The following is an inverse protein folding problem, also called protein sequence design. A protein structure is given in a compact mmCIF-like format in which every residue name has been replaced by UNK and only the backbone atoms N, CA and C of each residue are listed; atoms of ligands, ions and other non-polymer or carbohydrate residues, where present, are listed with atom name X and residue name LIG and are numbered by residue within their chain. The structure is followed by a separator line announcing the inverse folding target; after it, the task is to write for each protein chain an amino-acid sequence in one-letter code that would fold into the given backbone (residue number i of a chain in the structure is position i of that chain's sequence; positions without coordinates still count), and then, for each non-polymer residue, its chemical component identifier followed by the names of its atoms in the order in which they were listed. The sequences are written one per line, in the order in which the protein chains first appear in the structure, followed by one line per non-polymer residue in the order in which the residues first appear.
data_IF_519008396238
#
_entry.id   IF_519008396238
#
_cell.length_a   1.000
_cell.length_b   1.000
_cell.length_c   1.000
_cell.angle_alpha   90.00
_cell.angle_beta   90.00
_cell.angle_gamma   90.00
#
_symmetry.space_group_name_H-M   'P 1'
#
loop_
_entity.id
_entity.type
_entity.pdbx_description
1 polymer ?
#
# COMPACT_ATOMS: atom_id res chain seq x y z
N UNK A 1 -33.46 12.45 24.80
CA UNK A 1 -33.24 13.82 25.16
C UNK A 1 -31.53 12.95 26.27
N UNK A 2 -30.11 13.68 25.82
CA UNK A 2 -29.69 14.80 26.87
C UNK A 2 -29.85 14.63 28.49
N UNK A 3 -28.77 15.33 29.17
CA UNK A 3 -27.58 15.80 28.69
C UNK A 3 -27.10 15.93 29.98
N UNK A 4 -25.38 16.09 29.91
CA UNK A 4 -24.50 17.04 30.52
C UNK A 4 -24.55 16.78 32.44
N UNK A 5 -23.14 15.98 33.00
CA UNK A 5 -22.93 16.64 34.24
C UNK A 5 -21.58 17.55 34.20
N UNK A 6 -21.67 18.66 34.78
CA UNK A 6 -20.51 19.70 34.76
C UNK A 6 -19.51 20.08 35.89
N UNK A 7 -18.66 20.61 36.36
CA UNK A 7 -18.17 21.05 37.38
C UNK A 7 -16.87 20.84 37.77
N UNK A 8 -15.30 21.53 38.24
CA UNK A 8 -15.64 22.84 38.07
C UNK A 8 -13.59 22.97 39.10
N UNK A 9 -12.88 23.76 38.71
CA UNK A 9 -12.32 25.13 39.69
C UNK A 9 -11.04 25.36 39.58
N UNK A 10 -10.94 26.66 39.05
CA UNK A 10 -9.53 26.90 40.06
C UNK A 10 -8.70 27.52 39.18
N UNK A 11 -7.91 28.75 38.96
CA UNK A 11 -8.10 30.25 39.38
C UNK A 11 -6.63 30.88 38.99
N UNK A 12 -7.05 32.33 38.45
CA UNK A 12 -5.70 33.15 38.33
C UNK A 12 -5.49 33.74 39.10
N UNK A 13 -4.46 35.17 39.32
CA UNK A 13 -4.41 35.87 38.12
C UNK A 13 -2.67 36.45 38.40
N UNK A 14 -2.41 37.78 37.86
CA UNK A 14 -1.84 39.04 37.98
C UNK A 14 -0.72 38.91 37.17
N UNK A 15 0.00 39.22 36.44
CA UNK A 15 -0.18 41.63 36.09
C UNK A 15 1.21 41.94 35.17
N UNK A 16 0.56 42.37 33.98
CA UNK A 16 1.51 43.28 33.52
C UNK A 16 2.04 44.87 33.79
N UNK A 17 2.80 45.37 33.45
CA UNK A 17 2.75 46.77 32.73
C UNK A 17 3.89 46.87 31.70
N UNK A 18 3.96 47.88 30.33
CA UNK A 18 4.87 48.11 29.92
C UNK A 18 5.62 49.18 29.95
N UNK A 19 6.84 49.52 28.71
CA UNK A 19 8.05 50.93 28.91
C UNK A 19 7.76 50.97 27.37
N UNK A 20 7.98 52.17 26.84
CA UNK A 20 8.35 52.41 25.54
C UNK A 20 9.88 53.21 26.38
N UNK A 21 10.68 53.16 25.44
CA UNK A 21 11.46 54.28 24.81
C UNK A 21 12.45 53.91 24.14
N UNK A 22 13.10 54.15 22.85
CA UNK A 22 13.89 54.91 22.32
C UNK A 22 15.40 53.74 22.43
N UNK A 23 15.75 53.45 21.21
CA UNK A 23 17.37 52.85 21.58
C UNK A 23 17.68 53.25 19.79
N UNK A 24 18.30 54.65 19.03
CA UNK A 24 18.38 54.31 17.70
C UNK A 24 20.09 54.38 17.49
N UNK A 25 20.30 52.82 17.50
CA UNK A 25 21.39 52.33 17.15
C UNK A 25 21.77 50.77 16.51
N UNK A 26 21.88 51.03 15.21
CA UNK A 26 22.77 49.99 14.44
C UNK A 26 22.00 48.71 14.20
N UNK A 27 20.75 48.33 13.89
CA UNK A 27 20.10 47.07 13.97
C UNK A 27 20.04 46.68 12.15
N UNK A 28 21.55 46.50 11.66
CA UNK A 28 22.00 45.80 10.16
C UNK A 28 22.27 44.57 9.83
N UNK A 29 22.12 43.86 10.92
CA UNK A 29 22.28 42.41 11.03
C UNK A 29 21.35 41.58 10.45
N UNK A 30 21.40 41.19 9.22
CA UNK A 30 20.07 40.58 8.25
C UNK A 30 20.61 39.28 8.30
N UNK A 31 21.93 38.67 9.20
CA UNK A 31 22.10 37.49 9.12
C UNK A 31 20.97 36.32 9.49
N UNK A 32 19.80 36.40 10.16
CA UNK A 32 18.66 35.54 9.93
C UNK A 32 17.77 35.42 8.96
N UNK A 33 18.16 36.28 7.85
CA UNK A 33 17.40 36.52 6.71
C UNK A 33 17.64 34.89 5.31
N UNK A 34 16.76 34.22 5.13
CA UNK A 34 17.74 33.72 3.90
C UNK A 34 17.40 34.20 2.70
N UNK A 35 17.72 35.14 2.85
CA UNK A 35 18.27 36.75 1.76
C UNK A 35 19.17 36.99 1.74
N UNK A 36 20.38 37.08 3.14
CA UNK A 36 21.33 37.42 3.50
C UNK A 36 22.35 37.39 2.27
N UNK A 37 22.18 36.39 1.69
CA UNK A 37 23.23 36.50 0.65
C UNK A 37 23.43 37.18 -0.36
N UNK A 38 22.29 37.70 -1.20
CA UNK A 38 21.25 38.52 -2.06
C UNK A 38 22.05 39.78 -1.92
N UNK A 39 21.81 40.47 -0.45
CA UNK A 39 21.97 41.87 -0.40
C UNK A 39 22.66 42.10 1.28
N UNK A 40 24.25 42.66 1.29
CA UNK A 40 24.83 43.17 2.35
C UNK A 40 24.54 43.95 3.07
N UNK A 41 23.14 44.41 2.80
CA UNK A 41 22.43 45.32 3.71
C UNK A 41 21.13 45.47 3.27
N UNK A 42 20.07 46.13 4.50
CA UNK A 42 19.03 46.05 4.01
C UNK A 42 18.85 47.86 2.97
N UNK A 43 19.69 48.45 3.29
CA UNK A 43 19.77 49.80 2.31
C UNK A 43 20.31 49.01 0.86
N UNK A 44 20.82 48.06 0.84
CA UNK A 44 21.07 47.72 -0.68
C UNK A 44 19.77 46.84 -0.95
N UNK A 45 19.12 46.04 -0.63
CA UNK A 45 17.83 45.34 -0.91
C UNK A 45 17.12 46.70 -1.21
N UNK A 46 16.83 47.50 -0.31
CA UNK A 46 16.19 48.98 -0.86
C UNK A 46 16.53 49.25 -1.76
N UNK A 47 17.13 49.79 -2.13
CA UNK A 47 18.16 50.24 -3.29
C UNK A 47 17.81 49.47 -4.72
N UNK A 48 17.94 48.39 -4.56
CA UNK A 48 17.67 47.05 -5.62
C UNK A 48 16.20 47.06 -6.00
N UNK A 49 15.46 47.60 -4.83
CA UNK A 49 14.02 47.56 -5.44
C UNK A 49 13.46 49.22 -5.40
N UNK A 50 13.93 49.75 -5.49
CA UNK A 50 13.83 51.38 -5.84
C UNK A 50 14.46 51.29 -7.76
N UNK A 51 15.25 50.19 -8.07
CA UNK A 51 15.76 50.30 -8.92
C UNK A 51 14.82 49.43 -10.15
N UNK A 52 14.31 48.64 -9.39
CA UNK A 52 13.27 47.66 -10.53
C UNK A 52 11.77 48.49 -10.30
N UNK A 53 11.38 49.20 -9.90
CA UNK A 53 10.38 50.52 -10.00
C UNK A 53 10.34 51.11 -10.86
N UNK A 54 11.13 51.64 -11.80
CA UNK A 54 11.37 52.53 -12.92
C UNK A 54 11.10 51.59 -14.47
N UNK A 55 9.54 51.98 -15.21
CA UNK A 55 9.86 51.25 -16.54
C UNK A 55 10.53 51.94 -16.98
N UNK A 56 10.80 51.45 -18.85
CA UNK A 56 11.55 51.70 -19.52
C UNK A 56 11.49 53.02 -20.01
N UNK A 57 11.75 53.90 -20.18
CA UNK A 57 11.51 55.47 -21.41
C UNK A 57 12.52 55.14 -21.89
N UNK A 58 11.29 54.68 -23.46
CA UNK A 58 11.89 55.24 -25.09
C UNK A 58 12.45 56.56 -25.37
N UNK A 59 13.45 56.49 -25.66
CA UNK A 59 14.06 57.61 -26.11
C UNK A 59 13.31 58.22 -27.36
N UNK A 60 12.93 59.69 -27.10
CA UNK A 60 12.28 60.45 -28.13
C UNK A 60 13.07 60.86 -29.08
N UNK A 61 12.88 60.52 -30.36
CA UNK A 61 14.17 60.91 -31.52
C UNK A 61 13.51 62.83 -32.20
N UNK A 62 14.57 63.53 -31.28
CA UNK A 62 14.16 64.86 -31.55
C UNK A 62 15.27 65.12 -33.05
N UNK A 63 15.04 64.82 -34.59
CA UNK A 63 15.30 65.31 -35.41
C UNK A 63 16.18 66.98 -35.50
N UNK A 64 17.45 67.13 -35.41
CA UNK A 64 18.33 68.47 -36.09
C UNK A 64 19.84 67.88 -36.10
N UNK A 65 19.94 68.21 -37.65
CA UNK A 65 20.95 68.14 -38.30
C UNK A 65 21.80 69.32 -38.07
N UNK A 66 22.54 69.64 -37.91
CA UNK A 66 24.26 69.96 -38.64
C UNK A 66 25.27 70.12 -37.75
N UNK A 67 26.70 69.91 -38.62
CA UNK A 67 27.70 70.50 -38.27
C UNK A 67 28.64 69.83 -37.57
N UNK A 68 29.98 69.23 -37.54
CA UNK A 68 31.63 69.41 -37.93
C UNK A 68 32.07 69.24 -36.13
N UNK A 69 33.44 68.42 -35.86
CA UNK A 69 34.34 68.16 -36.98
C UNK A 69 35.37 67.19 -36.23
N UNK A 70 36.22 66.72 -36.62
CA UNK A 70 37.44 66.06 -35.81
C UNK A 70 37.80 65.84 -34.71
N UNK A 71 38.36 64.07 -34.80
CA UNK A 71 39.41 63.06 -34.34
C UNK A 71 39.38 62.52 -32.77
N UNK A 72 40.25 61.51 -33.38
CA UNK A 72 41.00 60.73 -31.94
C UNK A 72 40.35 59.56 -31.10
N UNK A 73 40.59 58.95 -31.75
CA UNK A 73 41.04 57.63 -31.10
C UNK A 73 40.63 56.98 -29.89
N UNK A 74 39.26 56.07 -29.46
CA UNK A 74 39.44 55.73 -28.07
C UNK A 74 38.58 54.08 -28.34
N UNK A 75 39.55 53.58 -27.87
CA UNK A 75 39.21 52.03 -27.79
C UNK A 75 38.42 51.52 -26.59
N UNK A 76 37.26 51.63 -26.99
CA UNK A 76 35.59 50.78 -26.24
C UNK A 76 36.38 49.55 -26.47
N UNK A 77 36.93 48.53 -25.40
CA UNK A 77 36.52 47.28 -24.91
C UNK A 77 34.83 47.11 -24.36
N UNK A 78 34.42 46.51 -25.64
CA UNK A 78 33.05 45.42 -24.92
C UNK A 78 33.06 45.08 -24.26
N UNK A 79 32.91 45.34 -22.82
CA UNK A 79 32.40 44.76 -21.77
C UNK A 79 30.51 43.65 -21.78
N UNK A 80 30.88 43.10 -22.84
CA UNK A 80 29.36 42.28 -23.59
C UNK A 80 30.13 40.63 -23.22
N UNK A 81 29.89 40.01 -21.86
CA UNK A 81 30.55 39.32 -21.81
C UNK A 81 30.01 38.40 -20.21
N UNK A 82 28.82 39.25 -19.48
CA UNK A 82 28.03 38.36 -18.56
C UNK A 82 26.33 38.52 -19.12
N UNK A 83 25.82 37.76 -20.12
CA UNK A 83 24.70 37.60 -20.05
C UNK A 83 24.67 35.95 -20.01
N UNK A 84 25.51 35.53 -20.07
CA UNK A 84 25.27 34.13 -19.69
C UNK A 84 24.83 33.12 -18.59
N UNK A 85 24.67 34.04 -17.98
CA UNK A 85 24.39 33.86 -16.07
C UNK A 85 23.06 32.99 -15.84
N UNK A 86 21.82 34.32 -16.08
CA UNK A 86 20.78 33.22 -15.40
C UNK A 86 19.78 32.66 -16.16
N UNK A 87 19.82 32.63 -17.39
CA UNK A 87 18.66 31.43 -17.83
C UNK A 87 19.62 30.58 -18.09
N UNK A 88 21.11 30.46 -18.32
CA UNK A 88 21.55 28.69 -17.72
C UNK A 88 21.41 28.49 -16.29
N UNK A 89 21.46 29.38 -15.33
CA UNK A 89 21.47 28.82 -14.01
C UNK A 89 19.64 28.50 -13.94
N UNK A 90 19.18 29.60 -14.55
CA UNK A 90 17.56 28.51 -14.24
C UNK A 90 17.12 27.81 -15.04
N UNK A 91 17.71 27.04 -16.06
CA UNK A 91 18.26 26.12 -16.86
C UNK A 91 18.57 24.72 -15.62
N UNK A 92 19.90 25.46 -15.16
CA UNK A 92 20.49 24.42 -14.41
C UNK A 92 19.45 24.27 -13.44
N UNK A 93 19.04 24.88 -12.66
CA UNK A 93 17.72 24.68 -11.26
C UNK A 93 16.93 24.48 -11.59
N UNK A 94 16.00 24.32 -12.58
CA UNK A 94 14.91 23.32 -13.15
C UNK A 94 15.34 22.33 -13.54
N UNK A 95 16.45 21.51 -13.95
CA UNK A 95 17.13 20.39 -14.27
C UNK A 95 17.96 19.27 -13.21
N UNK A 96 17.85 20.38 -11.92
CA UNK A 96 18.13 19.76 -10.79
C UNK A 96 16.76 19.61 -9.93
N UNK A 97 16.19 20.48 -10.40
CA UNK A 97 14.46 20.32 -9.45
C UNK A 97 14.43 18.89 -9.93
N UNK A 98 14.10 18.84 -11.65
CA UNK A 98 13.65 17.72 -12.20
C UNK A 98 14.76 16.10 -11.69
N UNK A 99 16.00 16.22 -12.00
CA UNK A 99 16.58 15.16 -11.43
C UNK A 99 15.91 14.67 -10.11
N UNK A 100 15.89 15.92 -8.86
CA UNK A 100 15.53 15.51 -7.74
C UNK A 100 14.43 14.85 -7.38
N UNK A 101 13.18 15.54 -8.28
CA UNK A 101 11.42 14.71 -8.16
C UNK A 101 11.53 13.14 -8.87
N UNK A 102 12.08 13.26 -10.48
CA UNK A 102 12.64 11.94 -10.51
C UNK A 102 13.36 10.77 -9.28
N UNK A 103 14.36 11.27 -8.78
CA UNK A 103 14.69 10.16 -7.56
C UNK A 103 14.25 10.25 -6.74
N UNK A 104 13.23 11.45 -6.03
CA UNK A 104 12.22 11.28 -5.06
C UNK A 104 10.92 9.74 -5.64
N UNK A 105 10.43 9.86 -6.91
CA UNK A 105 9.75 8.90 -7.62
C UNK A 105 10.44 7.64 -7.62
N UNK A 106 11.65 7.45 -7.99
CA UNK A 106 12.40 6.38 -7.59
C UNK A 106 11.94 5.48 -6.05
N UNK A 107 12.85 6.38 -5.39
CA UNK A 107 13.12 5.87 -4.22
C UNK A 107 11.12 5.60 -3.44
N UNK A 108 10.39 6.75 -3.56
CA UNK A 108 9.13 5.86 -3.58
C UNK A 108 8.59 4.93 -4.20
N UNK A 109 8.64 4.54 -5.33
CA UNK A 109 8.13 3.09 -5.90
C UNK A 109 9.51 2.28 -5.55
N UNK A 110 10.49 2.24 -5.45
CA UNK A 110 11.27 1.33 -4.29
C UNK A 110 10.66 0.83 -3.10
N UNK A 111 10.65 1.99 -2.13
CA UNK A 111 10.09 1.78 -0.98
C UNK A 111 8.36 0.93 -1.06
N UNK A 112 7.88 1.47 -2.02
CA UNK A 112 6.21 0.41 -1.95
C UNK A 112 6.56 -0.97 -2.93
N UNK A 113 7.34 -0.88 -3.84
CA UNK A 113 7.41 -2.31 -4.36
C UNK A 113 8.77 -3.17 -4.05
N UNK A 114 9.70 -2.70 -3.31
CA UNK A 114 10.64 -3.25 -3.25
C UNK A 114 11.57 -4.06 -4.12
N UNK A 115 11.77 -3.21 -5.37
CA UNK A 115 12.13 -3.49 -6.35
C UNK A 115 13.20 -2.63 -6.87
N UNK A 116 14.33 -2.85 -7.66
CA UNK A 116 15.39 -1.76 -8.31
C UNK A 116 15.61 -2.01 -9.79
N UNK A 117 16.47 -0.86 -10.46
CA UNK A 117 17.04 -1.37 -11.34
C UNK A 117 18.64 -1.20 -11.31
N UNK A 118 19.20 -0.89 -9.93
CA UNK A 118 20.06 -0.21 -10.03
C UNK A 118 21.11 -1.13 -9.16
N UNK A 119 21.97 -1.57 -9.35
CA UNK A 119 23.06 -2.85 -8.68
C UNK A 119 24.22 -1.99 -8.54
N UNK A 120 24.65 -0.71 -8.37
CA UNK A 120 25.66 0.11 -7.78
C UNK A 120 25.96 -0.45 -6.30
N UNK A 121 26.93 -0.19 -5.98
CA UNK A 121 27.37 -0.54 -4.72
C UNK A 121 26.45 0.56 -3.54
N UNK A 122 26.08 -0.47 -2.68
CA UNK A 122 24.91 0.35 -1.43
C UNK A 122 25.79 1.55 -0.48
N UNK A 123 26.85 1.28 -0.89
CA UNK A 123 27.86 2.25 -0.56
C UNK A 123 27.54 3.58 -0.93
N UNK A 124 27.38 3.56 -2.18
CA UNK A 124 27.18 5.19 -3.15
C UNK A 124 25.86 5.21 -2.88
N UNK A 125 24.92 4.73 -2.21
CA UNK A 125 23.22 4.96 -2.50
C UNK A 125 23.05 5.91 -1.02
N UNK A 126 22.43 7.05 -1.57
CA UNK A 126 22.53 8.16 -0.03
C UNK A 126 21.16 7.49 0.71
N UNK A 127 21.72 7.32 2.13
CA UNK A 127 20.80 6.73 2.91
C UNK A 127 19.44 6.87 3.46
N UNK A 128 19.04 7.87 2.92
CA UNK A 128 17.27 8.56 3.15
C UNK A 128 16.90 8.28 2.15
N UNK A 129 15.73 7.43 2.97
CA UNK A 129 14.41 6.72 2.44
C UNK A 129 14.77 5.49 1.40
N UNK A 130 15.11 4.77 1.07
CA UNK A 130 15.90 3.78 0.91
C UNK A 130 15.40 2.92 1.20
N UNK A 131 14.69 1.74 1.06
CA UNK A 131 14.48 0.19 1.78
C UNK A 131 15.89 -0.28 1.64
N UNK A 132 15.97 -1.45 2.66
CA UNK A 132 16.96 -2.02 3.30
C UNK A 132 17.45 -3.00 2.15
N UNK A 133 16.00 -3.68 1.11
CA UNK A 133 16.57 -4.75 0.57
C UNK A 133 15.51 -4.57 -0.65
N UNK A 134 15.72 -4.68 -1.77
CA UNK A 134 15.38 -4.81 -3.20
C UNK A 134 15.66 -6.13 -4.22
N UNK A 135 14.42 -6.78 -4.58
CA UNK A 135 14.75 -7.48 -5.65
C UNK A 135 15.02 -7.04 -7.29
N UNK A 136 16.31 -7.31 -7.48
CA UNK A 136 16.51 -6.72 -8.70
C UNK A 136 16.27 -7.29 -9.88
N UNK A 137 15.97 -6.34 -10.74
CA UNK A 137 15.43 -6.86 -12.11
C UNK A 137 16.23 -6.83 -12.92
N UNK A 138 17.15 -7.91 -13.08
CA UNK A 138 18.84 -7.93 -13.99
C UNK A 138 17.82 -7.58 -15.56
N UNK A 139 17.34 -8.67 -16.11
CA UNK A 139 16.56 -8.80 -17.53
C UNK A 139 16.32 -7.71 -17.78
N UNK A 140 15.19 -6.51 -17.09
CA UNK A 140 15.10 -5.56 -17.87
C UNK A 140 15.30 -4.12 -17.33
N UNK A 141 16.62 -4.32 -16.84
CA UNK A 141 17.86 -3.19 -16.67
C UNK A 141 18.79 -3.61 -18.16
N UNK A 142 18.78 -4.56 -18.20
CA UNK A 142 19.87 -5.19 -19.05
C UNK A 142 19.34 -4.56 -20.26
N UNK A 143 17.67 -4.12 -20.62
CA UNK A 143 16.67 -4.14 -21.74
C UNK A 143 16.81 -2.39 -22.01
N UNK A 144 16.73 -2.10 -21.03
CA UNK A 144 17.18 -0.08 -20.59
C UNK A 144 18.28 0.48 -20.74
N UNK A 145 19.31 -0.06 -21.29
CA UNK A 145 20.11 0.44 -21.26
C UNK A 145 21.43 1.56 -20.47
N UNK A 146 20.78 2.37 -20.48
CA UNK A 146 20.80 4.08 -19.85
C UNK A 146 20.14 4.06 -18.79
N UNK A 147 19.09 3.86 -18.39
CA UNK A 147 18.05 4.01 -17.46
C UNK A 147 18.16 2.86 -16.34
N UNK A 148 18.58 3.14 -15.39
CA UNK A 148 19.32 2.31 -14.12
C UNK A 148 17.70 2.90 -12.52
N UNK A 149 17.41 3.57 -12.78
CA UNK A 149 15.61 4.13 -12.19
C UNK A 149 13.74 3.81 -12.69
N UNK A 150 13.32 3.42 -11.30
CA UNK A 150 12.53 3.28 -11.67
C UNK A 150 11.35 4.88 -11.58
N UNK A 151 10.31 4.49 -13.05
CA UNK A 151 9.75 5.98 -13.28
C UNK A 151 8.36 4.98 -13.48
N UNK A 152 7.54 6.23 -13.44
CA UNK A 152 5.89 5.71 -13.92
C UNK A 152 5.59 5.39 -15.18
N UNK A 153 7.18 5.63 -16.28
CA UNK A 153 6.35 4.64 -17.27
C UNK A 153 6.59 3.27 -17.70
N UNK A 154 7.68 2.78 -16.45
CA UNK A 154 8.50 1.42 -16.28
C UNK A 154 7.84 0.82 -15.65
N UNK A 155 7.06 1.50 -13.79
CA UNK A 155 6.92 0.47 -13.16
C UNK A 155 5.88 -0.51 -13.48
N UNK A 156 5.14 -0.22 -14.09
CA UNK A 156 3.94 -1.30 -14.47
C UNK A 156 4.99 -2.80 -15.34
N UNK A 157 5.61 -2.27 -15.88
CA UNK A 157 6.43 -3.55 -16.38
C UNK A 157 7.39 -3.90 -15.54
N UNK A 158 8.16 -3.53 -14.64
CA UNK A 158 8.66 -3.48 -14.00
C UNK A 158 8.24 -4.38 -12.08
N UNK A 159 7.22 -4.26 -12.08
CA UNK A 159 6.03 -4.97 -11.41
C UNK A 159 5.89 -6.17 -11.90
N UNK A 160 5.54 -6.17 -13.10
CA UNK A 160 4.78 -7.27 -13.33
C UNK A 160 6.20 -8.19 -13.54
N UNK A 161 7.20 -7.74 -14.08
CA UNK A 161 8.50 -8.38 -14.16
C UNK A 161 8.89 -9.35 -12.84
N UNK A 162 8.96 -8.32 -11.64
CA UNK A 162 8.75 -8.56 -10.33
C UNK A 162 7.90 -9.99 -9.85
N UNK A 163 6.52 -10.26 -10.45
CA UNK A 163 5.45 -11.60 -10.43
C UNK A 163 5.67 -12.53 -10.48
N UNK A 164 6.04 -12.33 -12.00
CA UNK A 164 7.10 -13.65 -12.78
C UNK A 164 8.19 -13.99 -12.24
N UNK A 165 8.92 -13.92 -11.27
CA UNK A 165 9.62 -14.19 -11.12
C UNK A 165 8.99 -15.44 -9.98
N UNK A 166 9.84 -16.53 -10.29
CA UNK A 166 9.36 -17.67 -9.71
C UNK A 166 10.30 -17.99 -7.88
N UNK A 167 11.67 -17.38 -7.61
CA UNK A 167 12.38 -17.34 -6.51
C UNK A 167 12.73 -15.82 -6.50
N UNK A 168 12.05 -15.11 -6.17
CA UNK A 168 12.31 -13.32 -5.90
C UNK A 168 13.55 -13.50 -4.88
N UNK A 169 13.24 -14.32 -4.24
CA UNK A 169 14.31 -14.05 -2.89
C UNK A 169 16.33 -14.44 -3.73
N UNK A 170 16.73 -14.76 -4.82
CA UNK A 170 17.58 -15.00 -5.40
C UNK A 170 18.11 -13.88 -6.01
N UNK A 171 17.29 -12.99 -6.22
CA UNK A 171 17.42 -11.32 -6.66
C UNK A 171 17.51 -10.45 -6.06
N UNK A 172 17.82 -10.79 -4.60
CA UNK A 172 17.45 -10.27 -3.82
C UNK A 172 19.59 -9.28 -3.46
N UNK A 173 19.34 -8.04 -3.45
CA UNK A 173 20.19 -6.90 -3.22
C UNK A 173 20.15 -5.96 -1.81
N UNK A 174 21.48 -5.62 -1.36
CA UNK A 174 21.57 -4.87 -0.63
C UNK A 174 21.22 -3.27 -0.80
N UNK A 175 20.59 -2.51 -0.34
CA UNK A 175 20.09 -1.18 -0.87
C UNK A 175 21.18 -0.21 0.32
N UNK A 176 21.16 -0.31 1.17
CA UNK A 176 22.03 0.33 2.61
C UNK A 176 23.24 -0.55 2.70
N UNK A 177 24.42 0.10 3.08
CA UNK A 177 25.25 -0.07 3.42
C UNK A 177 25.82 -0.78 4.91
N UNK A 178 24.64 -0.55 5.83
CA UNK A 178 24.41 -2.12 7.06
C UNK A 178 24.76 -3.30 6.86
N UNK A 179 25.66 -3.34 6.96
CA UNK A 179 26.30 -4.86 7.52
C UNK A 179 25.21 -5.72 8.57
N UNK A 180 24.64 -5.16 9.17
CA UNK A 180 23.84 -5.96 9.88
C UNK A 180 22.43 -6.66 8.36
N UNK A 181 22.54 -7.86 9.14
CA UNK A 181 21.18 -8.66 8.19
C UNK A 181 19.84 -8.68 8.92
N UNK A 182 19.40 -7.83 8.03
CA UNK A 182 18.10 -7.71 8.39
C UNK A 182 16.86 -8.68 7.87
N UNK A 183 16.48 -9.56 8.58
CA UNK A 183 15.96 -11.08 8.07
C UNK A 183 14.67 -10.66 7.72
N UNK A 184 13.87 -9.73 8.26
CA UNK A 184 12.68 -9.07 8.24
C UNK A 184 12.85 -8.19 6.39
N UNK A 185 13.84 -7.54 5.97
CA UNK A 185 13.55 -6.87 5.01
C UNK A 185 14.32 -8.23 3.99
N UNK A 186 14.57 -8.78 4.34
CA UNK A 186 14.71 -10.17 2.84
C UNK A 186 13.62 -10.87 2.81
N UNK A 187 12.60 -11.07 3.90
CA UNK A 187 11.61 -11.41 3.95
C UNK A 187 10.77 -11.20 3.21
N UNK A 188 10.30 -9.90 2.88
CA UNK A 188 9.30 -8.64 2.52
C UNK A 188 9.89 -8.25 1.48
N UNK A 189 10.91 -8.39 0.74
CA UNK A 189 11.53 -7.99 -0.57
C UNK A 189 11.00 -9.37 -1.60
N UNK A 190 11.57 -10.59 -0.78
CA UNK A 190 11.65 -11.71 -0.90
C UNK A 190 10.52 -12.30 -1.11
N UNK A 191 9.56 -12.08 -0.87
CA UNK A 191 7.87 -12.89 -0.71
C UNK A 191 7.58 -13.03 -1.76
N UNK A 192 7.60 -14.89 -2.35
CA UNK A 192 7.04 -15.27 -3.40
C UNK A 192 5.57 -15.64 -3.18
N UNK A 193 4.88 -15.85 -2.57
CA UNK A 193 3.05 -15.83 -2.12
C UNK A 193 3.11 -14.36 -3.05
N UNK A 194 2.63 -14.18 -4.40
CA UNK A 194 2.07 -13.21 -4.78
C UNK A 194 1.44 -12.44 -4.57
N UNK A 195 0.23 -12.39 -4.03
CA UNK A 195 -1.14 -12.10 -3.46
C UNK A 195 -0.84 -11.53 -2.29
N UNK A 196 0.39 -12.10 -1.33
CA UNK A 196 0.92 -11.41 -0.25
C UNK A 196 2.04 -10.42 -0.56
N UNK A 197 2.45 -10.50 -1.23
CA UNK A 197 3.15 -9.23 -2.01
C UNK A 197 2.50 -7.96 -2.19
N UNK A 198 1.83 -8.48 -2.99
CA UNK A 198 0.78 -7.16 -3.68
C UNK A 198 -0.17 -6.90 -2.38
N UNK A 199 -0.21 -7.40 -1.75
CA UNK A 199 -1.39 -6.66 -0.12
C UNK A 199 -0.19 -5.71 0.80
N UNK A 200 1.74 -6.02 0.94
CA UNK A 200 1.83 -5.78 1.34
C UNK A 200 2.18 -4.46 0.60
N UNK A 201 2.35 -4.25 -0.74
CA UNK A 201 2.70 -3.35 -1.48
C UNK A 201 1.43 -2.21 -1.47
N UNK A 202 0.17 -2.72 -1.50
CA UNK A 202 -0.97 -2.03 -1.37
C UNK A 202 -0.69 -1.55 -0.04
N UNK A 203 -0.70 -1.93 1.14
CA UNK A 203 -0.22 -1.01 2.52
C UNK A 203 0.82 0.29 2.51
N UNK A 204 2.14 -0.64 2.19
CA UNK A 204 3.18 0.48 1.64
C UNK A 204 2.78 1.68 0.89
N UNK A 205 2.07 1.44 -0.04
CA UNK A 205 1.51 2.69 -0.51
C UNK A 205 0.60 3.62 0.08
N UNK A 206 -0.29 3.01 0.86
CA UNK A 206 -1.45 3.80 1.68
C UNK A 206 -0.53 4.58 2.77
N UNK A 207 0.45 3.81 3.40
CA UNK A 207 1.56 4.75 4.24
C UNK A 207 2.16 5.62 3.74
N UNK A 208 2.77 5.79 2.42
CA UNK A 208 3.87 6.44 1.32
C UNK A 208 2.28 7.95 1.44
N UNK A 209 1.05 7.23 1.10
CA UNK A 209 0.29 8.77 0.39
C UNK A 209 0.13 9.45 1.79
N UNK A 210 0.09 8.83 2.80
CA UNK A 210 -0.11 9.87 4.15
C UNK A 210 1.38 11.11 4.28
N UNK A 211 2.81 10.65 3.91
CA UNK A 211 3.85 10.77 4.22
C UNK A 211 4.17 11.83 3.09
N UNK A 212 4.18 11.54 1.91
CA UNK A 212 4.41 11.89 0.77
C UNK A 212 3.98 13.34 0.11
N UNK A 213 5.09 14.19 0.27
CA UNK A 213 4.57 15.95 -0.40
C UNK A 213 3.33 15.77 -1.69
N UNK A 214 2.53 16.91 -1.44
CA UNK A 214 1.47 17.24 -2.76
C UNK A 214 1.94 16.62 -3.71
N UNK A 215 3.12 17.19 -4.38
CA UNK A 215 3.67 16.96 -5.97
C UNK A 215 3.97 15.38 -6.08
N UNK A 216 4.18 14.47 -5.09
CA UNK A 216 4.49 13.34 -5.18
C UNK A 216 3.28 12.08 -4.52
N UNK A 217 2.29 12.84 -4.05
CA UNK A 217 0.48 12.32 -4.00
C UNK A 217 -0.25 11.54 -5.42
N UNK A 218 0.10 12.07 -6.53
CA UNK A 218 -0.74 11.38 -7.33
C UNK A 218 0.32 10.41 -7.74
N UNK A 219 1.54 10.16 -7.68
CA UNK A 219 2.00 8.97 -7.86
C UNK A 219 2.37 7.92 -7.30
N UNK A 220 1.99 8.32 -5.68
CA UNK A 220 1.71 7.53 -4.67
C UNK A 220 0.36 6.93 -4.68
N UNK A 221 -0.59 7.25 -5.49
CA UNK A 221 -2.07 7.08 -5.74
C UNK A 221 -2.14 6.22 -7.18
N UNK A 222 -1.18 6.46 -7.92
CA UNK A 222 -0.86 5.40 -9.09
C UNK A 222 -0.67 3.82 -8.94
N UNK A 223 0.53 3.86 -7.93
CA UNK A 223 1.46 2.46 -6.93
C UNK A 223 0.33 1.91 -6.77
N UNK A 224 -0.25 2.60 -5.49
CA UNK A 224 -1.47 1.95 -4.96
C UNK A 224 -2.56 1.22 -6.03
N UNK A 225 -2.96 1.88 -6.78
CA UNK A 225 -3.62 1.43 -8.20
C UNK A 225 -3.06 0.32 -8.89
N UNK A 226 -1.96 0.57 -9.19
CA UNK A 226 -1.10 -0.28 -9.38
C UNK A 226 -1.02 -2.07 -9.16
N UNK A 227 -1.36 -1.86 -7.78
CA UNK A 227 -1.22 -2.93 -6.76
C UNK A 227 -2.71 -4.05 -7.03
N UNK A 228 -3.69 -3.16 -7.06
CA UNK A 228 -5.11 -3.63 -7.46
C UNK A 228 -5.33 -3.86 -8.85
N UNK A 229 -4.86 -3.79 -10.20
CA UNK A 229 -5.17 -4.07 -11.10
C UNK A 229 -4.28 -5.12 -11.75
N UNK A 230 -2.78 -5.60 -10.70
CA UNK A 230 -2.29 -6.53 -10.67
C UNK A 230 -2.87 -8.20 -10.27
N UNK A 231 -3.56 -6.93 -8.98
CA UNK A 231 -4.09 -8.28 -8.28
C UNK A 231 -4.95 -8.24 -9.49
N UNK A 232 -6.17 -7.75 -9.70
CA UNK A 232 -7.02 -8.51 -10.76
C UNK A 232 -6.72 -9.01 -11.55
N UNK A 233 -5.47 -8.87 -12.36
CA UNK A 233 -4.77 -9.94 -13.49
C UNK A 233 -4.30 -10.67 -12.93
N UNK A 234 -3.66 -10.86 -11.84
CA UNK A 234 -3.91 -12.19 -11.22
C UNK A 234 -4.83 -13.19 -11.08
N UNK A 235 -5.92 -13.11 -11.12
CA UNK A 235 -7.37 -13.90 -10.74
C UNK A 235 -7.62 -13.81 -12.37
N UNK A 236 -7.94 -13.41 -13.19
CA UNK A 236 -8.04 -13.72 -15.27
C UNK A 236 -7.24 -14.47 -15.30
N UNK A 237 -5.99 -14.61 -15.55
CA UNK A 237 -4.44 -15.23 -15.85
C UNK A 237 -3.78 -15.85 -14.78
N UNK A 238 -4.31 -16.93 -13.91
CA UNK A 238 -3.18 -17.48 -12.70
C UNK A 238 -2.51 -18.44 -13.20
N UNK A 239 -2.57 -18.71 -14.92
CA UNK A 239 -1.83 -19.72 -15.40
C UNK A 239 -0.51 -19.22 -15.70
N UNK A 240 -0.51 -17.70 -15.94
CA UNK A 240 1.51 -16.70 -15.83
C UNK A 240 1.96 -17.60 -14.82
N UNK A 241 1.42 -17.31 -13.98
CA UNK A 241 1.97 -17.45 -12.83
C UNK A 241 2.36 -18.67 -12.23
N UNK A 242 3.66 -19.44 -13.10
CA UNK A 242 4.11 -21.10 -12.81
C UNK A 242 4.28 -21.23 -11.08
N UNK A 243 3.87 -22.15 -10.27
CA UNK A 243 3.81 -22.90 -9.31
C UNK A 243 3.19 -22.18 -8.16
N UNK A 244 2.28 -21.30 -8.78
CA UNK A 244 1.13 -20.64 -7.58
C UNK A 244 0.02 -20.66 -7.68
N UNK A 245 -0.77 -20.99 -6.42
CA UNK A 245 -2.09 -21.09 -6.16
C UNK A 245 -2.41 -20.04 -5.72
N UNK A 246 -2.73 -18.93 -6.58
CA UNK A 246 -3.42 -17.76 -6.30
C UNK A 246 -4.62 -17.75 -5.11
N UNK A 247 -5.76 -18.69 -5.56
CA UNK A 247 -6.98 -18.82 -4.52
C UNK A 247 -6.42 -19.58 -3.43
N UNK A 248 -5.67 -20.47 -3.23
CA UNK A 248 -5.57 -20.29 -2.09
C UNK A 248 -4.64 -19.78 -1.05
N UNK A 249 -3.88 -18.85 -1.46
CA UNK A 249 -3.19 -17.34 -1.21
C UNK A 249 -4.09 -16.41 -0.80
N UNK A 250 -4.88 -16.24 -1.55
CA UNK A 250 -6.78 -15.51 -0.80
C UNK A 250 -7.24 -16.32 0.28
N UNK A 251 -7.33 -17.56 0.13
CA UNK A 251 -7.90 -18.10 1.96
C UNK A 251 -6.80 -18.04 2.81
N UNK A 252 -5.47 -17.82 2.27
CA UNK A 252 -4.27 -17.71 3.58
C UNK A 252 -4.35 -16.51 4.26
N UNK A 253 -4.21 -15.43 3.01
CA UNK A 253 -4.38 -13.94 3.33
C UNK A 253 -5.49 -13.90 4.51
N UNK A 254 -6.57 -14.54 4.15
CA UNK A 254 -7.69 -14.03 4.78
C UNK A 254 -7.31 -14.73 6.21
N UNK A 255 -7.02 -16.12 6.36
CA UNK A 255 -6.93 -16.92 7.38
C UNK A 255 -6.04 -16.40 8.42
N UNK A 256 -4.36 -15.47 8.14
CA UNK A 256 -3.82 -15.19 8.51
C UNK A 256 -4.18 -13.60 9.16
N UNK A 257 -4.84 -12.96 8.22
CA UNK A 257 -5.68 -11.17 8.79
C UNK A 257 -6.32 -11.32 9.84
N UNK A 258 -7.27 -12.39 9.91
CA UNK A 258 -8.16 -12.83 11.25
C UNK A 258 -7.20 -13.38 12.64
N UNK A 259 -6.61 -14.04 12.39
CA UNK A 259 -5.52 -13.98 13.63
C UNK A 259 -4.63 -12.90 13.96
N UNK A 260 -4.42 -12.15 12.98
CA UNK A 260 -3.77 -10.57 13.31
C UNK A 260 -4.78 -9.11 13.34
N UNK A 261 -4.19 -8.07 13.32
CA UNK A 261 -4.57 -7.25 13.45
C UNK A 261 -5.27 -6.57 12.34
N UNK A 262 -5.03 -6.85 10.91
CA UNK A 262 -5.29 -6.32 9.64
C UNK A 262 -6.43 -7.11 8.97
N UNK A 263 -7.23 -7.54 9.50
CA UNK A 263 -8.44 -8.10 8.83
C UNK A 263 -9.33 -6.59 8.15
N UNK A 264 -9.46 -5.48 8.59
CA UNK A 264 -10.06 -4.70 8.00
C UNK A 264 -9.49 -4.20 6.72
N UNK A 265 -7.77 -4.06 6.83
CA UNK A 265 -6.90 -3.54 5.38
C UNK A 265 -7.06 -4.61 4.33
N UNK A 266 -7.33 -6.10 4.75
CA UNK A 266 -7.49 -7.24 4.07
C UNK A 266 -8.35 -6.54 3.25
N UNK A 267 -10.09 -6.31 3.95
CA UNK A 267 -11.06 -6.89 3.67
C UNK A 267 -11.58 -4.74 2.08
N UNK A 268 -10.19 -4.29 2.90
CA UNK A 268 -10.52 -3.35 2.04
C UNK A 268 -9.83 -3.08 0.46
N UNK A 269 -9.04 -3.99 0.41
CA UNK A 269 -7.73 -4.11 -0.41
C UNK A 269 -8.56 -4.97 -1.55
N UNK A 270 -9.15 -6.11 -0.74
CA UNK A 270 -10.10 -7.52 -1.77
C UNK A 270 -11.38 -6.61 -2.04
N UNK A 271 -12.26 -5.20 -1.60
CA UNK A 271 -13.33 -4.62 -1.94
C UNK A 271 -13.14 -3.76 -3.35
N UNK A 272 -11.62 -3.53 -3.19
CA UNK A 272 -11.27 -2.81 -4.36
C UNK A 272 -11.19 -3.68 -5.71
N UNK A 273 -10.47 -4.75 -5.65
CA UNK A 273 -10.60 -5.99 -6.64
C UNK A 273 -11.73 -6.41 -7.13
N UNK A 274 -12.53 -6.37 -5.93
CA UNK A 274 -13.93 -6.82 -6.14
C UNK A 274 -14.60 -6.44 -7.40
N UNK A 275 -14.49 -4.57 -6.93
CA UNK A 275 -15.13 -3.39 -8.12
C UNK A 275 -14.27 -4.01 -9.18
N UNK A 276 -13.42 -3.47 -9.05
CA UNK A 276 -12.47 -4.22 -10.44
C UNK A 276 -12.79 -5.61 -11.39
N UNK A 277 -12.84 -6.21 -10.59
CA UNK A 277 -13.17 -7.88 -11.24
C UNK A 277 -14.98 -7.98 -12.18
N UNK A 278 -15.90 -6.90 -11.23
CA UNK A 278 -16.96 -7.10 -11.39
C UNK A 278 -17.54 -5.97 -12.92
N UNK A 279 -16.69 -4.78 -12.74
CA UNK A 279 -16.81 -4.22 -13.82
C UNK A 279 -16.79 -4.69 -15.42
N UNK A 280 -15.54 -5.05 -15.54
CA UNK A 280 -15.67 -5.70 -16.75
C UNK A 280 -15.78 -6.94 -17.19
N UNK A 281 -16.28 -6.84 -18.75
CA UNK A 281 -16.52 -8.51 -19.01
C UNK A 281 -14.95 -9.30 -19.74
N UNK A 282 -14.46 -9.30 -19.12
CA UNK A 282 -13.36 -10.01 -19.15
C UNK A 282 -12.96 -11.14 -19.61
N UNK A 283 -11.89 -11.98 -19.97
CA UNK A 283 -11.54 -13.30 -20.14
C UNK A 283 -11.94 -13.95 -18.74
N UNK A 284 -12.26 -13.87 -17.86
CA UNK A 284 -12.90 -14.35 -17.05
C UNK A 284 -14.09 -14.04 -16.15
N UNK A 285 -15.08 -14.65 -15.61
CA UNK A 285 -15.83 -14.34 -15.01
C UNK A 285 -15.90 -14.11 -13.21
N UNK A 286 -16.44 -13.00 -12.43
CA UNK A 286 -16.48 -13.31 -11.74
C UNK A 286 -16.51 -14.71 -10.86
N UNK A 287 -17.48 -15.16 -10.80
CA UNK A 287 -17.95 -16.77 -10.63
C UNK A 287 -16.82 -17.55 -10.66
N UNK A 288 -16.15 -17.50 -11.91
CA UNK A 288 -15.18 -18.21 -12.42
C UNK A 288 -13.42 -18.13 -11.49
N UNK A 289 -13.45 -16.55 -10.44
CA UNK A 289 -12.84 -16.78 -10.21
C UNK A 289 -12.54 -17.22 -8.34
N UNK A 290 -13.97 -16.96 -7.79
CA UNK A 290 -14.61 -17.29 -6.61
C UNK A 290 -14.45 -19.31 -6.42
N UNK A 291 -15.51 -19.69 -7.75
CA UNK A 291 -15.61 -21.16 -7.59
C UNK A 291 -14.19 -21.74 -6.86
N UNK A 292 -13.13 -21.83 -7.35
CA UNK A 292 -11.81 -22.37 -6.95
C UNK A 292 -11.69 -22.18 -5.37
N UNK A 293 -12.09 -20.72 -4.69
CA UNK A 293 -11.87 -20.25 -3.76
C UNK A 293 -12.40 -21.27 -2.57
N UNK A 294 -14.08 -21.43 -3.05
CA UNK A 294 -15.23 -21.88 -2.29
C UNK A 294 -14.45 -23.55 -2.37
N UNK A 295 -14.62 -24.26 -3.15
CA UNK A 295 -13.63 -25.31 -3.55
C UNK A 295 -12.39 -25.62 -2.58
N UNK A 296 -11.46 -25.24 -2.19
CA UNK A 296 -10.25 -24.83 -1.15
C UNK A 296 -11.11 -24.98 0.47
N UNK A 297 -11.90 -24.16 0.40
CA UNK A 297 -12.82 -23.80 1.83
C UNK A 297 -13.43 -25.13 2.25
N UNK A 298 -14.17 -25.93 1.11
CA UNK A 298 -14.97 -27.13 1.43
C UNK A 298 -13.95 -28.42 1.22
N UNK A 299 -12.67 -27.87 0.44
CA UNK A 299 -11.77 -29.35 1.15
C UNK A 299 -11.13 -28.97 2.41
N UNK A 300 -10.73 -27.95 3.01
CA UNK A 300 -10.34 -27.41 3.79
C UNK A 300 -11.27 -27.76 5.23
N UNK A 301 -12.43 -27.25 4.82
CA UNK A 301 -13.15 -27.85 6.28
C UNK A 301 -14.15 -28.93 6.26
N UNK A 302 -14.08 -29.53 5.23
CA UNK A 302 -14.28 -30.96 5.21
C UNK A 302 -13.78 -31.76 6.34
N UNK A 303 -12.89 -31.84 6.51
CA UNK A 303 -11.51 -32.19 7.39
C UNK A 303 -11.65 -31.63 9.07
N UNK A 304 -12.57 -30.93 9.05
CA UNK A 304 -12.51 -30.35 10.83
C UNK A 304 -13.74 -30.82 11.51
N UNK A 305 -13.29 -30.58 12.70
CA UNK A 305 -14.21 -31.32 13.43
C UNK A 305 -14.76 -29.88 14.22
N UNK A 306 -15.87 -30.17 15.06
CA UNK A 306 -16.43 -29.49 16.09
C UNK A 306 -15.77 -28.21 16.72
N UNK A 307 -14.71 -28.73 17.65
CA UNK A 307 -13.55 -27.99 18.62
C UNK A 307 -12.60 -27.52 18.00
N UNK A 308 -12.39 -27.96 17.15
CA UNK A 308 -11.13 -27.00 15.81
C UNK A 308 -11.26 -25.84 15.86
N UNK A 309 -10.03 -24.53 16.33
CA UNK A 309 -10.40 -23.01 16.74
C UNK A 309 -10.31 -22.71 15.06
N UNK A 310 -9.37 -23.65 14.12
CA UNK A 310 -9.33 -23.65 12.72
C UNK A 310 -10.52 -22.91 11.97
N UNK A 311 -11.75 -24.49 12.56
CA UNK A 311 -13.24 -24.26 11.79
C UNK A 311 -13.65 -22.66 12.16
N UNK A 312 -13.41 -21.78 13.76
CA UNK A 312 -14.39 -21.01 13.80
C UNK A 312 -13.87 -19.89 12.76
N UNK A 313 -12.03 -19.38 12.02
CA UNK A 313 -11.85 -18.95 11.40
C UNK A 313 -12.29 -18.77 10.07
N UNK A 314 -12.51 -20.22 9.45
CA UNK A 314 -13.03 -20.52 8.47
C UNK A 314 -14.77 -19.89 8.49
N UNK A 315 -15.08 -20.07 9.64
CA UNK A 315 -16.84 -19.37 9.20
C UNK A 315 -16.21 -17.91 9.71
N UNK A 316 -15.76 -17.61 10.07
CA UNK A 316 -15.62 -15.89 10.10
C UNK A 316 -15.04 -15.75 8.47
N UNK A 317 -14.15 -16.13 7.70
CA UNK A 317 -14.16 -15.96 6.36
C UNK A 317 -15.58 -16.15 5.53
N UNK A 318 -15.92 -16.91 5.94
CA UNK A 318 -17.35 -17.10 5.32
C UNK A 318 -18.36 -16.27 5.27
N UNK A 319 -18.30 -15.94 6.78
CA UNK A 319 -19.50 -14.83 6.80
C UNK A 319 -18.89 -13.34 6.36
N UNK A 320 -17.94 -13.38 6.22
CA UNK A 320 -17.72 -11.87 5.32
C UNK A 320 -17.80 -12.18 3.77
N UNK A 321 -17.49 -13.56 3.27
CA UNK A 321 -18.02 -13.75 1.52
C UNK A 321 -19.36 -13.51 1.86
N UNK A 322 -20.34 -13.88 2.72
CA UNK A 322 -21.78 -13.68 2.62
C UNK A 322 -22.73 -12.48 3.01
N UNK A 323 -22.03 -11.95 3.43
CA UNK A 323 -21.63 -10.20 3.91
C UNK A 323 -21.55 -9.43 2.31
N UNK A 324 -20.56 -9.88 1.52
CA UNK A 324 -20.52 -9.79 0.41
C UNK A 324 -21.19 -9.37 -0.80
N UNK A 325 -21.78 -8.71 -1.58
CA UNK A 325 -22.69 -8.74 -2.22
C UNK A 325 -22.64 -9.38 -3.29
N UNK A 326 -21.29 -9.62 -3.83
CA UNK A 326 -21.23 -10.07 -5.62
C UNK A 326 -20.64 -11.72 -4.63
N UNK A 327 -19.77 -11.88 -3.96
CA UNK A 327 -19.85 -12.80 -3.54
C UNK A 327 -20.40 -13.73 -3.04
N UNK A 328 -21.77 -13.27 -2.14
CA UNK A 328 -23.02 -13.96 -2.02
C UNK A 328 -23.76 -14.58 -3.15
N UNK A 329 -23.32 -13.45 -4.48
CA UNK A 329 -24.59 -14.43 -5.46
C UNK A 329 -23.91 -15.52 -6.09
N UNK A 330 -22.70 -15.46 -6.01
CA UNK A 330 -21.46 -16.44 -6.74
C UNK A 330 -22.19 -17.28 -5.73
N UNK A 331 -21.81 -17.35 -4.40
CA UNK A 331 -21.83 -18.70 -3.15
C UNK A 331 -23.12 -19.20 -3.35
N UNK A 332 -24.58 -18.31 -3.24
CA UNK A 332 -25.88 -19.28 -3.59
C UNK A 332 -25.66 -20.75 -4.48
N UNK A 333 -25.34 -19.52 -5.56
CA UNK A 333 -25.13 -20.51 -6.95
C UNK A 333 -24.20 -22.04 -6.71
N UNK A 334 -23.38 -21.97 -6.52
CA UNK A 334 -21.85 -22.94 -5.56
C UNK A 334 -22.77 -23.63 -4.83
N UNK A 335 -23.27 -23.10 -3.50
CA UNK A 335 -23.74 -24.06 -2.75
C UNK A 335 -25.35 -25.39 -3.20
N UNK A 336 -25.73 -24.62 -4.55
CA UNK A 336 -26.30 -26.13 -4.88
C UNK A 336 -25.63 -27.10 -5.20
N UNK A 337 -27.15 -27.96 -5.05
CA UNK A 337 -26.24 -29.58 -5.04
C UNK A 337 -26.49 -29.60 -6.85
N UNK A 338 -25.26 -30.78 -7.13
CA UNK A 338 -25.66 -31.39 -8.57
C UNK A 338 -26.54 -31.90 -9.20
N UNK A 339 -27.67 -32.54 -7.92
CA UNK A 339 -29.01 -33.18 -8.44
C UNK A 339 -30.27 -32.23 -6.92
N UNK A 340 -30.49 -31.74 -7.39
CA UNK A 340 -31.34 -30.88 -6.51
C UNK A 340 -32.83 -31.73 -6.27
N UNK A 341 -33.15 -33.16 -7.03
CA UNK A 341 -33.96 -34.30 -6.39
C UNK A 341 -33.14 -35.04 -5.53
N UNK A 342 -31.87 -35.64 -5.36
CA UNK A 342 -30.86 -35.80 -4.59
C UNK A 342 -30.87 -35.34 -2.98
N UNK A 343 -31.90 -35.46 -1.73
CA UNK A 343 -31.18 -35.23 -0.42
C UNK A 343 -30.37 -35.36 -0.10
N UNK A 344 -29.46 -36.68 -0.26
CA UNK A 344 -27.85 -36.79 0.00
C UNK A 344 -27.17 -36.02 -0.28
N UNK A 345 -27.04 -35.33 -1.84
CA UNK A 345 -26.01 -34.14 -2.05
C UNK A 345 -26.05 -33.05 -1.34
N UNK A 346 -27.07 -32.76 -0.88
CA UNK A 346 -27.18 -31.22 -0.09
C UNK A 346 -26.28 -31.06 0.87
N UNK A 347 -26.31 -32.34 2.35
CA UNK A 347 -24.96 -32.24 2.81
C UNK A 347 -23.26 -32.19 2.34
N UNK A 348 -22.87 -32.49 1.16
CA UNK A 348 -21.85 -32.45 -0.14
C UNK A 348 -21.54 -31.27 -0.45
N UNK A 349 -22.76 -30.12 -0.38
CA UNK A 349 -22.00 -28.60 -0.66
C UNK A 349 -21.46 -28.08 0.45
N UNK A 350 -20.41 -26.82 -0.06
CA UNK A 350 -19.91 -26.32 0.95
C UNK A 350 -21.11 -25.87 2.45
N UNK A 351 -22.25 -25.02 2.58
CA UNK A 351 -22.88 -25.30 3.41
C UNK A 351 -23.04 -26.68 4.04
N UNK A 352 -24.03 -27.42 3.52
CA UNK A 352 -23.91 -28.70 3.88
C UNK A 352 -22.62 -29.25 5.20
N UNK A 353 -21.93 -29.31 4.31
CA UNK A 353 -20.52 -29.97 5.09
C UNK A 353 -20.51 -29.12 6.42
N UNK A 354 -20.27 -27.62 6.79
CA UNK A 354 -20.54 -26.44 7.61
C UNK A 354 -21.80 -27.50 8.25
N UNK A 355 -22.87 -27.32 7.95
CA UNK A 355 -24.25 -28.04 8.96
C UNK A 355 -24.08 -29.42 9.41
N UNK A 356 -23.43 -30.52 8.40
CA UNK A 356 -23.04 -31.67 9.41
C UNK A 356 -22.12 -31.94 9.82
N UNK A 357 -21.24 -30.65 10.58
CA UNK A 357 -20.09 -30.74 11.23
C UNK A 357 -20.95 -30.80 12.91
N UNK A 358 -20.99 -32.42 13.21
CA UNK A 358 -21.49 -32.62 14.79
C UNK A 358 -20.66 -33.64 15.50
N UNK A 359 -20.85 -33.58 16.97
CA UNK A 359 -20.44 -34.77 17.86
C UNK A 359 -20.95 -35.60 17.40
N UNK A 360 -22.38 -36.25 16.83
CA UNK A 360 -22.82 -37.39 16.20
C UNK A 360 -21.94 -38.28 15.82
N UNK A 361 -22.12 -39.67 15.94
CA UNK A 361 -21.82 -40.55 14.74
C UNK A 361 -22.16 -40.11 13.21
N UNK A 362 -21.28 -40.20 12.32
CA UNK A 362 -21.37 -40.01 11.12
C UNK A 362 -22.05 -41.28 10.41
N UNK A 363 -21.46 -42.85 10.98
CA UNK A 363 -21.91 -43.90 10.44
C UNK A 363 -22.67 -44.93 11.60
N UNK A 364 -24.07 -44.69 11.74
CA UNK A 364 -24.57 -45.76 13.05
C UNK A 364 -24.04 -47.22 13.19
N UNK A 365 -24.17 -47.35 14.38
CA UNK A 365 -22.60 -48.86 14.42
C UNK A 365 -21.41 -48.92 14.13
N UNK A 366 -20.65 -47.94 13.78
CA UNK A 366 -19.49 -48.13 13.59
C UNK A 366 -19.29 -47.47 15.23
N UNK A 367 -18.44 -48.65 15.07
CA UNK A 367 -17.54 -47.82 16.49
C UNK A 367 -15.89 -46.96 16.44
N UNK A 368 -16.10 -46.01 15.33
CA UNK A 368 -15.02 -45.21 15.43
C UNK A 368 -14.89 -44.60 16.64
N UNK A 369 -13.45 -44.49 16.81
CA UNK A 369 -12.74 -43.94 18.21
C UNK A 369 -13.42 -42.44 18.39
N UNK A 370 -14.71 -42.45 18.84
CA UNK A 370 -15.41 -41.13 19.36
C UNK A 370 -14.16 -39.85 19.57
N UNK A 371 -13.79 -39.08 18.70
CA UNK A 371 -12.98 -37.91 18.90
C UNK A 371 -13.19 -37.34 20.06
N UNK A 372 -14.79 -37.44 20.48
CA UNK A 372 -15.64 -37.04 21.78
C UNK A 372 -15.06 -37.59 22.78
N UNK A 373 -15.70 -38.85 23.24
CA UNK A 373 -15.61 -39.78 23.56
C UNK A 373 -14.91 -40.97 23.94
N UNK A 374 -13.95 -41.01 24.51
CA UNK A 374 -12.58 -42.08 24.20
C UNK A 374 -13.34 -43.13 24.83
N UNK A 375 -14.04 -43.50 25.58
CA UNK A 375 -14.60 -44.50 26.11
C UNK A 375 -15.34 -44.51 27.36
N UNK A 376 -16.91 -44.20 26.48
CA UNK A 376 -18.38 -44.03 27.12
C UNK A 376 -18.70 -44.75 28.17
N UNK A 377 -18.49 -46.07 28.05
CA UNK A 377 -18.93 -47.14 28.74
C UNK A 377 -18.15 -47.49 29.87
N UNK A 378 -16.49 -46.82 29.97
CA UNK A 378 -16.02 -46.75 31.21
C UNK A 378 -15.44 -45.36 32.04
N UNK A 379 -15.86 -44.44 31.65
CA UNK A 379 -15.79 -42.96 31.61
C UNK A 379 -16.99 -42.68 32.97
N UNK A 380 -16.41 -42.08 33.98
CA UNK A 380 -17.26 -41.57 35.32
C UNK A 380 -18.66 -40.55 34.36
N UNK A 381 -19.83 -40.54 35.19
CA UNK A 381 -21.11 -39.70 34.71
C UNK A 381 -20.41 -38.42 35.40
N UNK A 382 -19.18 -38.18 35.67
CA UNK A 382 -18.80 -37.16 36.17
C UNK A 382 -17.80 -36.12 34.68
N UNK A 383 -17.33 -37.15 34.16
CA UNK A 383 -16.15 -37.09 33.35
C UNK A 383 -17.33 -37.12 32.11
N UNK A 384 -18.52 -37.64 31.59
CA UNK A 384 -19.52 -37.34 30.87
C UNK A 384 -20.16 -36.20 30.99
N UNK A 385 -20.16 -35.73 32.16
CA UNK A 385 -21.35 -34.60 32.02
C UNK A 385 -20.50 -33.39 31.78
N UNK A 386 -18.82 -33.14 32.39
CA UNK A 386 -18.07 -32.62 31.84
C UNK A 386 -17.82 -32.24 30.45
N UNK A 387 -17.76 -32.95 29.71
CA UNK A 387 -17.39 -33.70 28.29
C UNK A 387 -18.72 -33.12 28.00
N UNK A 388 -19.48 -33.10 27.96
CA UNK A 388 -20.94 -32.70 27.13
C UNK A 388 -21.00 -31.03 27.47
N UNK A 389 -20.95 -30.89 28.76
CA UNK A 389 -20.57 -29.17 29.02
C UNK A 389 -19.35 -28.74 28.12
N UNK A 390 -18.94 -29.36 27.90
CA UNK A 390 -17.67 -28.46 26.91
C UNK A 390 -18.24 -28.71 25.34
N UNK A 391 -18.57 -29.87 25.21
CA UNK A 391 -19.08 -29.88 23.84
C UNK A 391 -20.55 -29.01 23.37
N UNK A 392 -21.25 -28.83 24.93
CA UNK A 392 -22.79 -28.00 24.54
C UNK A 392 -22.08 -26.26 24.56
N UNK A 393 -21.30 -25.97 25.34
CA UNK A 393 -20.25 -24.61 25.39
C UNK A 393 -20.12 -24.21 23.77
N UNK A 394 -19.09 -25.14 23.23
CA UNK A 394 -18.77 -25.55 21.50
C UNK A 394 -20.04 -25.23 20.78
N UNK A 395 -21.01 -26.17 20.81
CA UNK A 395 -22.37 -25.83 19.99
C UNK A 395 -23.19 -23.92 20.43
N UNK A 396 -23.47 -23.72 21.60
CA UNK A 396 -24.11 -22.70 21.91
C UNK A 396 -22.79 -21.53 21.67
N UNK A 397 -21.51 -21.59 21.49
CA UNK A 397 -20.88 -20.57 20.37
C UNK A 397 -21.10 -20.62 19.12
N UNK A 398 -21.71 -21.36 18.50
CA UNK A 398 -21.99 -22.02 17.11
C UNK A 398 -23.45 -21.57 16.66
N UNK A 399 -24.58 -20.23 17.67
CA UNK A 399 -24.95 -19.70 17.04
C UNK A 399 -24.62 -18.87 15.86
N UNK A 400 -23.43 -19.00 15.42
CA UNK A 400 -23.50 -18.01 14.40
C UNK A 400 -23.50 -19.25 12.99
N UNK A 401 -23.57 -20.79 13.15
CA UNK A 401 -23.95 -21.44 11.97
C UNK A 401 -25.55 -21.34 11.32
N UNK A 402 -26.35 -20.79 12.29
CA UNK A 402 -28.02 -20.51 11.77
C UNK A 402 -28.14 -18.88 12.15
N UNK A 403 -27.12 -18.16 12.27
CA UNK A 403 -27.54 -16.93 12.00
C UNK A 403 -26.60 -16.55 10.34
N UNK A 404 -25.62 -17.69 10.68
CA UNK A 404 -24.91 -17.93 9.16
C UNK A 404 -26.01 -18.40 7.63
N UNK A 405 -26.86 -19.06 8.47
CA UNK A 405 -27.52 -19.60 7.76
C UNK A 405 -29.12 -18.49 7.39
N UNK A 406 -29.39 -18.15 7.90
CA UNK A 406 -30.03 -17.33 8.24
C UNK A 406 -30.25 -16.01 7.22
N UNK A 407 -28.92 -15.25 7.50
CA UNK A 407 -28.14 -14.35 6.71
C UNK A 407 -28.00 -14.73 5.37
N UNK A 408 -27.29 -16.28 5.25
CA UNK A 408 -27.66 -16.90 3.76
C UNK A 408 -28.25 -16.64 2.89
N UNK A 409 -29.63 -17.34 3.60
CA UNK A 409 -31.00 -17.26 2.98
C UNK A 409 -32.00 -15.99 2.71
N UNK A 410 -31.94 -15.40 3.81
CA UNK A 410 -32.73 -14.27 4.08
C UNK A 410 -31.91 -13.03 3.86
#
# INVERSE_FOLDING_TARGET
AAAVARRLGGGSPWSSPGRKMTDHENNNNISQNPFAALFSSVADARQFAEIQKQPPTQPAVEETSASQDDSDNSVSESLDDCDYSVAEISRSFRSQQELCEQLNINHMIQRIFLITLDNSDPNLKSGNGIPARCVYLEEMAADLEDQDWLDMENVEQALFTRLLLPEPGNHLIHMTSTGIQNLSAERDAGEKHILRYLFACFRRAKEEITKVPENLLPFAVRCRNLTVSNTHTLFLTPEIYVNQNVYEQLVDLMLESLRGAHFEEVTEFLEEVIKSLTMDEEVRTFAEVMVPVFDILSGRIRELHLCQILLYSYLDILLYFTKQKDIAKVFVEYIQPKDPANGQLYQKTLLGTILNISCLLKTPGVVESHGYFLNPSRSSPQEIKVQESNIHQVYISVPFLFCLCIKIVC
#
